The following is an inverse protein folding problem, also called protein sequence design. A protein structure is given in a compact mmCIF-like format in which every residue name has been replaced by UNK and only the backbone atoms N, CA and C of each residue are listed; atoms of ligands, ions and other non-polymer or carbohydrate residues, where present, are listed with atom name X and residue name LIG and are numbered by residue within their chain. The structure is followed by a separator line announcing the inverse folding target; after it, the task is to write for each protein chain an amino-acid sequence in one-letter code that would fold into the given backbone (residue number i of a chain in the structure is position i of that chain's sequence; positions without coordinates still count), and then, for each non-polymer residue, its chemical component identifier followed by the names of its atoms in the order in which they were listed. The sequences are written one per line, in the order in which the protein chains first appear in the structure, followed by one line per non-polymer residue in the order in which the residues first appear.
data_IF_259390979499
#
_entry.id   IF_259390979499
#
_cell.length_a   1.000
_cell.length_b   1.000
_cell.length_c   1.000
_cell.angle_alpha   90.00
_cell.angle_beta   90.00
_cell.angle_gamma   90.00
#
_symmetry.space_group_name_H-M   'P 1'
#
loop_
_entity.id
_entity.type
_entity.pdbx_description
1 polymer ?
#
# COMPACT_ATOMS: atom_id res chain seq x y z
N UNK A 1 17.17 -27.43 30.26
CA UNK A 1 16.92 -26.51 28.46
C UNK A 1 15.42 -26.76 28.68
N UNK A 2 14.83 -25.46 28.83
CA UNK A 2 13.52 -25.61 28.72
C UNK A 2 12.89 -25.51 27.44
N UNK A 3 12.38 -26.64 26.89
CA UNK A 3 11.48 -27.13 26.05
C UNK A 3 10.45 -26.01 25.67
N UNK A 4 10.72 -25.36 24.58
CA UNK A 4 9.62 -24.52 24.20
C UNK A 4 8.26 -24.82 23.92
N UNK A 5 7.45 -24.22 24.95
CA UNK A 5 5.53 -25.38 24.45
C UNK A 5 5.07 -25.09 23.23
N UNK A 6 4.39 -26.12 23.06
CA UNK A 6 3.92 -26.12 21.60
C UNK A 6 2.85 -25.10 21.24
N UNK A 7 2.17 -24.31 22.80
CA UNK A 7 1.15 -23.42 22.47
C UNK A 7 2.66 -21.93 21.84
N UNK A 8 3.39 -21.82 23.22
CA UNK A 8 4.44 -20.53 22.38
C UNK A 8 4.73 -20.48 20.66
N UNK A 9 5.00 -21.96 20.74
CA UNK A 9 5.39 -22.04 18.87
C UNK A 9 4.30 -21.63 18.18
N UNK A 10 3.16 -22.11 18.65
CA UNK A 10 1.87 -22.01 17.85
C UNK A 10 1.87 -20.60 17.16
N UNK A 11 1.80 -19.56 18.79
CA UNK A 11 1.38 -18.28 19.12
C UNK A 11 2.38 -17.42 18.23
N UNK A 12 3.39 -18.14 18.17
CA UNK A 12 4.94 -17.10 17.02
C UNK A 12 4.66 -17.57 15.90
N UNK A 13 4.21 -18.71 15.27
CA UNK A 13 4.08 -18.62 14.16
C UNK A 13 2.63 -17.76 13.26
N UNK A 14 1.98 -17.39 14.69
CA UNK A 14 0.92 -17.08 14.30
C UNK A 14 1.11 -15.49 14.05
N UNK A 15 1.96 -14.78 15.12
CA UNK A 15 2.51 -13.64 14.72
C UNK A 15 3.33 -13.17 13.56
N UNK A 16 3.87 -13.97 13.12
CA UNK A 16 5.03 -14.18 11.71
C UNK A 16 4.48 -14.78 10.32
N UNK A 17 2.65 -15.32 10.36
CA UNK A 17 2.22 -15.06 9.21
C UNK A 17 1.86 -13.92 8.45
N UNK A 18 0.95 -12.87 9.18
CA UNK A 18 1.30 -11.53 8.06
C UNK A 18 2.62 -11.23 7.86
N UNK A 19 3.27 -11.54 8.49
CA UNK A 19 5.01 -11.06 7.54
C UNK A 19 5.22 -11.75 6.36
N UNK A 20 4.80 -13.11 6.47
CA UNK A 20 5.04 -13.97 5.09
C UNK A 20 4.47 -13.69 4.03
N UNK A 21 3.17 -13.80 4.46
CA UNK A 21 1.94 -12.59 3.81
C UNK A 21 2.35 -11.78 3.06
N UNK A 22 2.91 -10.39 3.65
CA UNK A 22 3.29 -9.67 2.47
C UNK A 22 4.37 -9.33 2.26
N UNK A 23 5.55 -10.55 2.49
CA UNK A 23 6.49 -10.63 1.96
C UNK A 23 6.43 -10.90 0.72
N UNK A 24 5.75 -12.17 0.49
CA UNK A 24 5.24 -12.39 -0.59
C UNK A 24 4.63 -11.52 -1.66
N UNK A 25 3.40 -10.79 -0.80
CA UNK A 25 2.97 -9.47 -2.09
C UNK A 25 3.90 -8.89 -2.21
N UNK A 26 4.55 -8.52 -1.49
CA UNK A 26 6.09 -7.23 -2.26
C UNK A 26 6.75 -8.15 -3.36
N UNK A 27 6.82 -9.37 -3.23
CA UNK A 27 8.11 -10.11 -4.08
C UNK A 27 7.37 -10.87 -4.78
N UNK A 28 6.21 -10.72 -5.64
CA UNK A 28 5.06 -11.06 -6.08
C UNK A 28 5.32 -10.23 -7.42
N UNK A 29 5.83 -10.32 -8.16
CA UNK A 29 6.47 -9.60 -10.03
C UNK A 29 7.68 -9.52 -10.29
N UNK A 30 7.45 -9.52 -11.90
CA UNK A 30 8.55 -9.03 -12.97
C UNK A 30 8.09 -7.62 -12.75
N UNK A 31 7.63 -6.72 -12.16
CA UNK A 31 7.28 -5.63 -11.98
C UNK A 31 7.82 -4.76 -10.62
N UNK A 32 7.93 -3.51 -10.83
CA UNK A 32 8.44 -2.51 -9.63
C UNK A 32 6.87 -2.54 -8.64
N UNK A 33 7.04 -3.36 -7.68
CA UNK A 33 6.51 -3.54 -6.53
C UNK A 33 6.29 -1.89 -4.99
N UNK A 34 7.37 -1.00 -5.36
CA UNK A 34 7.15 -0.27 -4.22
C UNK A 34 5.95 0.52 -3.96
N UNK A 35 5.30 0.77 -4.72
CA UNK A 35 3.93 1.19 -4.64
C UNK A 35 3.37 0.65 -3.76
N UNK A 36 3.49 -0.48 -3.28
CA UNK A 36 3.13 -1.61 -2.55
C UNK A 36 3.38 -1.76 -1.15
N UNK A 37 4.62 -1.19 -0.72
CA UNK A 37 5.31 -1.32 0.55
C UNK A 37 4.83 -0.39 1.24
N UNK A 38 4.35 0.70 0.77
CA UNK A 38 3.74 1.38 2.18
C UNK A 38 2.12 0.66 2.64
N UNK A 39 1.64 0.41 1.94
CA UNK A 39 0.22 -0.22 1.91
C UNK A 39 0.58 -1.69 2.76
N UNK A 40 1.71 -2.38 2.68
CA UNK A 40 2.15 -3.86 3.18
C UNK A 40 2.48 -3.64 4.10
N UNK A 41 3.42 -2.37 5.05
CA UNK A 41 3.72 -1.74 5.80
C UNK A 41 2.50 -1.34 6.97
N UNK A 42 1.42 -0.81 6.69
CA UNK A 42 0.54 -0.25 7.20
C UNK A 42 -0.07 -1.58 7.53
N UNK A 43 -0.84 -2.70 6.88
CA UNK A 43 -1.26 -3.79 6.74
C UNK A 43 -0.97 -4.62 7.94
N UNK A 44 0.36 -4.76 7.76
CA UNK A 44 1.03 -5.35 9.17
C UNK A 44 1.40 -4.76 10.48
N UNK A 45 1.10 -3.63 10.35
CA UNK A 45 1.16 -2.67 11.47
C UNK A 45 -0.08 -2.86 12.22
N UNK A 46 -1.21 -2.78 11.52
CA UNK A 46 -2.44 -3.11 11.72
C UNK A 46 -2.99 -4.48 12.69
N UNK A 47 -2.59 -5.30 11.80
CA UNK A 47 -2.13 -7.07 12.13
C UNK A 47 -1.74 -6.88 12.95
N UNK A 48 -0.25 -6.00 13.61
CA UNK A 48 0.23 -6.55 14.82
C UNK A 48 -0.27 -5.53 15.96
N UNK A 49 -1.08 -4.60 15.60
CA UNK A 49 -1.34 -3.64 16.69
C UNK A 49 -1.96 -4.15 17.99
N UNK A 50 -2.85 -5.29 17.65
CA UNK A 50 -3.79 -5.71 19.09
C UNK A 50 -3.73 -7.24 18.42
N UNK A 51 -3.73 -8.33 19.45
CA UNK A 51 -3.83 -9.85 18.77
C UNK A 51 -5.49 -10.15 18.07
N UNK A 52 -6.76 -9.68 18.83
CA UNK A 52 -7.82 -9.68 17.83
C UNK A 52 -7.36 -9.32 16.08
N UNK A 53 -7.09 -8.26 15.75
CA UNK A 53 -6.71 -7.27 14.57
C UNK A 53 -5.92 -9.06 13.78
N UNK A 54 -4.84 -9.18 14.76
CA UNK A 54 -3.68 -10.60 14.22
C UNK A 54 -5.27 -11.70 13.74
N UNK A 55 -5.60 -12.13 14.47
CA UNK A 55 -6.81 -13.25 13.99
C UNK A 55 -7.48 -12.58 13.08
N UNK A 56 -8.30 -11.92 13.16
CA UNK A 56 -8.81 -10.87 11.53
C UNK A 56 -8.03 -10.98 10.66
N UNK A 57 -6.95 -10.81 10.74
CA UNK A 57 -6.73 -10.94 9.52
C UNK A 57 -5.65 -11.95 9.30
N UNK A 58 -5.48 -13.04 9.79
CA UNK A 58 -4.94 -14.44 9.47
C UNK A 58 -5.64 -15.28 9.31
N UNK A 59 -7.17 -14.72 9.66
CA UNK A 59 -8.69 -15.64 9.00
C UNK A 59 -8.55 -15.63 7.78
N UNK A 60 -8.52 -14.14 7.51
CA UNK A 60 -9.08 -13.16 6.38
C UNK A 60 -8.05 -13.48 4.78
N UNK A 61 -6.55 -13.48 5.29
CA UNK A 61 -5.71 -13.87 4.30
C UNK A 61 -4.88 -14.54 4.06
N UNK A 62 -4.57 -15.10 5.35
CA UNK A 62 -3.32 -16.41 5.67
C UNK A 62 -4.11 -17.41 5.32
N UNK A 63 -5.09 -17.77 5.19
CA UNK A 63 -6.16 -19.18 5.62
C UNK A 63 -6.65 -19.71 4.10
N UNK A 64 -6.56 -18.71 2.81
CA UNK A 64 -7.41 -19.07 2.07
C UNK A 64 -6.94 -20.28 1.08
N UNK A 65 -5.82 -20.97 1.56
CA UNK A 65 -5.37 -22.47 0.74
C UNK A 65 -4.55 -23.02 1.52
N UNK A 66 -5.03 -23.23 2.59
CA UNK A 66 -4.33 -24.22 3.35
C UNK A 66 -5.11 -25.42 4.21
N UNK A 67 -5.27 -26.30 3.42
CA UNK A 67 -5.61 -27.70 4.35
C UNK A 67 -6.46 -27.64 5.52
N UNK A 68 -7.47 -27.92 5.32
CA UNK A 68 -8.63 -28.64 6.02
C UNK A 68 -8.41 -29.96 7.09
N UNK A 69 -7.35 -30.30 7.46
CA UNK A 69 -7.08 -31.64 8.22
C UNK A 69 -5.78 -31.50 9.33
N UNK A 70 -5.57 -30.11 9.97
CA UNK A 70 -5.04 -30.27 10.61
C UNK A 70 -5.56 -29.11 11.59
N UNK A 71 -6.20 -28.82 11.31
CA UNK A 71 -6.36 -27.41 12.59
C UNK A 71 -7.87 -27.65 13.64
N UNK A 72 -8.09 -29.09 13.48
CA UNK A 72 -9.23 -28.92 14.68
C UNK A 72 -8.85 -29.22 16.02
N UNK A 73 -7.48 -29.31 16.47
CA UNK A 73 -6.84 -29.53 17.62
C UNK A 73 -6.21 -28.09 18.48
N UNK A 74 -6.62 -27.04 17.40
CA UNK A 74 -6.06 -25.74 18.32
C UNK A 74 -6.92 -24.49 18.43
N UNK A 75 -8.08 -24.48 18.53
CA UNK A 75 -9.05 -23.69 18.49
C UNK A 75 -9.98 -23.56 19.67
N UNK A 76 -9.35 -24.32 20.97
CA UNK A 76 -9.73 -23.74 22.28
C UNK A 76 -8.81 -22.92 23.36
N UNK A 77 -7.64 -22.67 22.48
CA UNK A 77 -7.51 -21.72 23.47
C UNK A 77 -6.53 -20.49 22.36
N UNK A 78 -7.42 -19.64 21.79
CA UNK A 78 -7.03 -19.09 20.61
C UNK A 78 -7.10 -17.42 21.28
N UNK A 79 -8.04 -17.35 21.97
CA UNK A 79 -8.51 -16.38 22.92
C UNK A 79 -7.72 -15.88 23.76
N UNK A 80 -6.74 -16.48 24.00
CA UNK A 80 -5.65 -16.15 25.17
C UNK A 80 -4.32 -15.23 24.48
N UNK A 81 -3.99 -14.54 24.57
CA UNK A 81 -2.26 -14.63 24.22
C UNK A 81 -1.49 -14.44 25.30
N UNK A 82 -0.48 -14.97 25.41
CA UNK A 82 0.41 -15.25 26.13
C UNK A 82 1.38 -13.58 26.63
N UNK A 83 2.10 -13.40 27.79
CA UNK A 83 2.69 -12.26 27.71
C UNK A 83 3.70 -12.19 27.01
N UNK A 84 4.78 -13.16 27.38
CA UNK A 84 5.92 -13.46 26.43
C UNK A 84 6.07 -12.45 24.43
N UNK A 85 4.47 -13.56 24.09
CA UNK A 85 4.30 -13.29 22.61
C UNK A 85 3.71 -12.18 22.61
N UNK A 86 3.27 -11.36 23.40
CA UNK A 86 2.92 -9.94 23.26
C UNK A 86 3.68 -8.74 23.27
N UNK A 87 4.94 -9.01 24.11
CA UNK A 87 6.09 -8.42 24.09
C UNK A 87 6.96 -8.81 23.08
N UNK A 88 6.50 -9.93 22.31
CA UNK A 88 7.40 -10.27 21.09
C UNK A 88 6.71 -9.00 20.19
N UNK A 89 5.64 -9.30 19.93
CA UNK A 89 4.86 -8.91 19.09
C UNK A 89 4.94 -6.62 18.90
N UNK A 90 4.96 -6.40 20.03
CA UNK A 90 5.46 -5.24 20.59
C UNK A 90 6.71 -4.60 20.00
N UNK A 91 7.58 -5.72 19.98
CA UNK A 91 9.05 -5.64 19.20
C UNK A 91 9.03 -5.62 17.97
N UNK A 92 8.24 -6.12 17.63
CA UNK A 92 8.00 -7.19 16.23
C UNK A 92 7.36 -5.63 15.02
N UNK A 93 6.73 -5.53 16.07
CA UNK A 93 5.82 -3.73 15.17
C UNK A 93 7.49 -2.52 15.35
N UNK A 94 8.45 -2.32 16.06
CA UNK A 94 9.42 -1.73 15.75
C UNK A 94 10.25 -1.88 14.98
N UNK A 95 10.38 -2.90 14.90
CA UNK A 95 11.75 -3.68 13.60
C UNK A 95 10.95 -3.62 12.60
N UNK A 96 9.83 -3.72 12.23
CA UNK A 96 8.52 -3.75 10.81
C UNK A 96 9.28 -2.04 10.33
N UNK A 97 9.04 -1.11 10.76
CA UNK A 97 9.35 0.46 10.42
C UNK A 97 10.81 0.30 10.45
N UNK A 98 11.81 -0.33 10.90
CA UNK A 98 13.45 -0.44 10.48
C UNK A 98 13.31 -0.88 9.53
N UNK A 99 12.52 -2.57 9.14
CA UNK A 99 12.55 -2.87 8.40
C UNK A 99 12.27 -2.58 6.86
N UNK A 100 11.23 -1.80 6.64
CA UNK A 100 10.57 -1.39 5.62
C UNK A 100 10.87 0.05 4.88
N UNK A 101 11.68 0.98 6.24
CA UNK A 101 12.50 1.80 5.88
C UNK A 101 12.18 2.90 5.29
N UNK A 102 11.01 3.36 5.33
CA UNK A 102 9.76 4.10 4.43
C UNK A 102 10.39 5.56 4.42
N UNK A 103 10.26 5.61 3.31
CA UNK A 103 10.89 7.31 2.97
C UNK A 103 9.73 7.99 1.75
N UNK A 104 9.84 9.19 1.39
CA UNK A 104 8.79 9.99 0.89
C UNK A 104 9.01 9.48 -0.65
N UNK A 105 9.65 8.54 -1.37
CA UNK A 105 9.43 7.33 -2.91
C UNK A 105 8.64 6.36 -2.59
N UNK A 106 8.33 6.15 -1.52
CA UNK A 106 7.48 4.78 -1.27
C UNK A 106 5.80 5.46 -1.59
N UNK A 107 5.83 6.48 -1.02
CA UNK A 107 4.43 7.06 -0.90
C UNK A 107 4.18 7.41 -1.93
N UNK A 108 5.18 8.42 -2.93
CA UNK A 108 4.79 8.66 -3.87
C UNK A 108 4.78 8.04 -4.72
N UNK A 109 4.96 6.54 -4.72
CA UNK A 109 4.72 5.29 -5.84
C UNK A 109 3.47 4.82 -5.35
N UNK A 110 3.05 5.14 -4.15
CA UNK A 110 1.66 4.98 -4.04
C UNK A 110 0.61 5.78 -4.39
N UNK A 111 1.01 7.24 -4.45
CA UNK A 111 0.42 8.26 -4.63
C UNK A 111 0.23 8.04 -6.03
N UNK A 112 0.97 7.70 -6.65
CA UNK A 112 0.89 7.61 -8.66
C UNK A 112 -0.05 6.10 -8.72
N UNK A 113 -0.28 5.08 -8.06
CA UNK A 113 -1.23 4.34 -8.31
C UNK A 113 -2.74 4.96 -7.99
N UNK A 114 -3.91 4.91 -9.18
CA UNK A 114 -5.15 5.85 -9.20
C UNK A 114 -5.75 5.36 -8.42
N UNK A 115 -5.86 4.29 -7.51
CA UNK A 115 -6.64 3.88 -6.37
C UNK A 115 -6.63 4.34 -5.47
N UNK A 116 -5.18 4.84 -4.71
CA UNK A 116 -4.32 5.32 -3.75
C UNK A 116 -3.36 7.04 -3.74
N UNK A 117 -4.43 7.39 -4.73
CA UNK A 117 -4.49 9.08 -5.08
C UNK A 117 -4.70 10.00 -4.22
N UNK A 118 -4.92 9.87 -2.95
CA UNK A 118 -5.69 10.18 -2.21
C UNK A 118 -4.86 10.53 -1.04
N UNK A 119 -4.53 9.31 -0.79
CA UNK A 119 -3.55 8.81 0.67
C UNK A 119 -3.87 8.98 1.31
N UNK A 120 -5.39 8.65 1.75
CA UNK A 120 -6.17 8.96 2.87
C UNK A 120 -5.54 8.11 4.68
N UNK A 121 -4.67 7.56 4.04
CA UNK A 121 -4.33 7.33 5.53
C UNK A 121 -2.90 7.92 6.04
N UNK A 122 -2.23 8.93 5.28
CA UNK A 122 -1.21 9.55 5.50
C UNK A 122 -1.70 10.88 6.09
N UNK A 123 -0.61 11.52 7.39
CA UNK A 123 -1.17 12.75 7.35
C UNK A 123 -0.97 13.75 6.53
N UNK A 124 -1.67 14.97 6.63
CA UNK A 124 -1.53 16.12 5.71
C UNK A 124 -0.10 16.65 5.12
N UNK A 125 1.00 16.41 6.45
CA UNK A 125 2.24 16.53 6.66
C UNK A 125 3.17 15.67 5.12
N UNK A 126 2.74 14.85 5.67
CA UNK A 126 3.39 13.48 4.58
C UNK A 126 2.66 13.75 3.38
N UNK A 127 1.56 13.96 3.05
CA UNK A 127 0.87 14.27 1.70
C UNK A 127 1.94 15.56 0.79
N UNK A 128 1.76 16.98 1.92
CA UNK A 128 2.56 17.69 1.01
C UNK A 128 3.87 17.48 0.88
N UNK A 129 4.79 16.86 1.93
CA UNK A 129 5.95 16.47 1.26
C UNK A 129 6.04 15.85 -0.01
N UNK A 130 5.05 15.08 -0.21
CA UNK A 130 4.88 13.93 -1.20
C UNK A 130 4.89 14.64 -2.96
N UNK A 131 3.96 15.35 -2.25
CA UNK A 131 3.66 16.41 -3.60
C UNK A 131 4.61 17.21 -3.97
N UNK A 132 5.44 18.20 -3.00
CA UNK A 132 6.63 18.97 -2.92
C UNK A 132 7.56 18.16 -3.71
N UNK A 133 8.02 17.09 -3.37
CA UNK A 133 8.70 15.96 -3.83
C UNK A 133 8.56 15.47 -5.18
N UNK A 134 6.99 15.59 -5.32
CA UNK A 134 6.98 15.18 -7.24
C UNK A 134 7.36 16.41 -7.90
N UNK A 135 6.98 17.02 -7.83
CA UNK A 135 7.23 18.78 -8.06
C UNK A 135 8.33 19.07 -8.46
N UNK A 136 9.03 18.74 -7.30
CA UNK A 136 10.85 19.00 -7.43
C UNK A 136 11.19 18.02 -8.63
N UNK A 137 11.24 16.76 -9.10
CA UNK A 137 11.74 16.15 -9.74
C UNK A 137 10.85 16.34 -11.40
N UNK A 138 9.52 16.69 -11.31
CA UNK A 138 8.91 17.48 -12.35
C UNK A 138 9.63 18.28 -13.24
N UNK A 139 10.29 19.23 -12.21
CA UNK A 139 11.20 20.09 -12.38
C UNK A 139 12.43 19.96 -13.16
N UNK A 140 13.32 19.07 -12.36
CA UNK A 140 14.52 18.60 -12.51
C UNK A 140 14.81 17.60 -14.40
N UNK A 141 13.69 17.13 -14.30
CA UNK A 141 13.25 16.90 -15.96
C UNK A 141 13.12 17.71 -16.68
N UNK A 142 12.24 18.93 -16.33
CA UNK A 142 12.08 19.50 -17.53
C UNK A 142 13.04 20.28 -17.68
N UNK A 143 14.03 20.91 -16.53
CA UNK A 143 15.43 21.36 -16.83
C UNK A 143 16.01 20.44 -17.67
N UNK A 144 16.17 19.93 -17.22
CA UNK A 144 17.21 18.74 -18.13
C UNK A 144 17.10 18.45 -19.37
N UNK A 145 15.44 17.78 -20.25
CA UNK A 145 14.91 17.61 -21.13
C UNK A 145 15.30 19.53 -21.76
N UNK A 146 15.19 20.57 -21.34
CA UNK A 146 15.69 22.04 -22.01
C UNK A 146 17.20 21.89 -22.25
N UNK A 147 17.86 21.14 -21.89
CA UNK A 147 19.51 21.42 -21.69
C UNK A 147 19.71 20.26 -23.13
N UNK A 148 18.90 18.88 -22.86
CA UNK A 148 18.89 18.14 -23.87
C UNK A 148 18.51 18.47 -25.49
N UNK A 149 18.01 19.87 -25.55
CA UNK A 149 17.36 20.01 -26.99
C UNK A 149 18.73 20.69 -27.96
N UNK A 150 19.95 20.31 -28.11
CA UNK A 150 20.78 21.14 -28.90
C UNK A 150 21.25 19.49 -29.52
N UNK A 151 20.30 18.36 -30.18
CA UNK A 151 20.55 17.82 -31.52
C UNK A 151 19.71 18.29 -32.60
N UNK A 152 19.51 19.02 -33.36
CA UNK A 152 18.48 18.96 -34.56
C UNK A 152 18.43 17.80 -35.50
N UNK A 153 17.77 16.68 -35.28
CA UNK A 153 18.01 16.24 -36.26
C UNK A 153 16.54 16.13 -37.06
N UNK A 154 16.34 17.17 -38.46
CA UNK A 154 15.53 17.12 -39.13
C UNK A 154 14.07 16.32 -39.35
N UNK A 155 13.45 15.73 -38.98
CA UNK A 155 12.16 15.29 -39.33
C UNK A 155 11.32 14.69 -38.19
N UNK A 156 9.87 15.05 -38.21
CA UNK A 156 9.11 14.76 -37.92
C UNK A 156 8.51 15.47 -36.37
N UNK A 157 7.07 14.89 -35.99
CA UNK A 157 5.75 15.47 -36.20
C UNK A 157 4.86 16.42 -35.22
N UNK A 158 4.08 16.75 -35.47
CA UNK A 158 3.37 18.00 -34.88
C UNK A 158 3.31 17.93 -33.10
N UNK A 159 4.09 18.67 -32.25
CA UNK A 159 4.33 18.51 -30.94
C UNK A 159 2.58 18.54 -30.50
N UNK A 160 1.82 17.35 -29.98
CA UNK A 160 0.92 17.74 -28.43
C UNK A 160 1.31 18.80 -27.78
N UNK A 161 0.87 20.01 -27.26
CA UNK A 161 1.36 20.73 -26.65
C UNK A 161 1.13 20.17 -25.30
N UNK A 162 2.23 19.65 -24.68
CA UNK A 162 1.53 19.21 -23.26
C UNK A 162 1.08 20.03 -21.92
N UNK A 163 -0.41 19.95 -21.53
CA UNK A 163 -0.74 20.71 -20.78
C UNK A 163 0.33 20.67 -19.34
N UNK A 164 1.05 22.02 -18.83
CA UNK A 164 1.42 22.08 -17.88
C UNK A 164 1.45 21.78 -16.74
N UNK A 165 2.70 20.90 -15.65
CA UNK A 165 2.60 20.49 -14.71
C UNK A 165 1.43 21.33 -13.99
N UNK A 166 1.49 22.48 -13.59
CA UNK A 166 0.32 23.09 -12.94
C UNK A 166 -1.22 22.96 -13.27
N UNK A 167 -1.52 22.53 -14.13
CA UNK A 167 -2.96 21.85 -14.66
C UNK A 167 -3.41 20.62 -14.33
N UNK A 168 -2.17 19.69 -13.94
CA UNK A 168 -2.34 18.41 -14.02
C UNK A 168 -2.72 18.45 -12.21
N UNK A 169 -1.65 19.38 -10.95
CA UNK A 169 -1.80 19.39 -9.93
C UNK A 169 -3.27 20.23 -9.48
N UNK A 170 -3.65 21.29 -9.96
CA UNK A 170 -4.59 21.71 -9.79
C UNK A 170 -5.55 21.35 -9.37
N UNK A 171 -6.50 19.90 -10.09
CA UNK A 171 -7.67 19.15 -9.91
C UNK A 171 -7.55 18.36 -8.42
N UNK A 172 -6.09 18.41 -8.07
CA UNK A 172 -5.82 17.69 -6.61
C UNK A 172 -5.93 18.78 -5.32
N UNK A 173 -6.12 19.99 -5.65
CA UNK A 173 -6.16 20.56 -4.27
C UNK A 173 -7.06 21.65 -4.21
N UNK A 174 -8.43 21.37 -4.94
CA UNK A 174 -9.63 21.83 -4.89
C UNK A 174 -10.48 21.06 -4.01
N UNK A 175 -10.27 19.76 -3.50
CA UNK A 175 -11.71 18.69 -3.09
C UNK A 175 -11.05 19.15 -1.30
N UNK A 176 -10.51 20.00 -0.73
CA UNK A 176 -10.66 19.86 0.75
C UNK A 176 -11.17 20.63 1.26
N UNK A 177 -12.59 21.26 0.46
CA UNK A 177 -13.14 22.56 1.26
C UNK A 177 -14.70 21.11 1.51
N UNK A 178 -15.42 20.88 2.48
CA UNK A 178 -16.28 20.58 3.06
C UNK A 178 -16.97 19.18 3.11
N UNK A 179 -16.92 18.61 4.15
CA UNK A 179 -18.08 17.59 4.60
C UNK A 179 -18.80 18.33 4.15
N UNK A 180 -20.13 17.58 3.94
CA UNK A 180 -21.61 17.51 3.90
C UNK A 180 -22.13 17.50 2.11
N UNK A 181 -22.69 17.42 1.43
CA UNK A 181 -23.76 17.22 0.87
C UNK A 181 -23.51 16.18 -0.37
N UNK A 182 -24.53 15.16 0.10
CA UNK A 182 -25.75 14.61 -0.36
C UNK A 182 -25.88 13.73 -1.78
N UNK A 183 -26.33 13.06 -2.18
CA UNK A 183 -26.56 12.42 -3.20
C UNK A 183 -27.22 12.93 -4.11
N UNK A 184 -27.11 13.39 -5.69
CA UNK A 184 -27.34 13.02 -6.67
C UNK A 184 -26.84 12.50 -8.16
N UNK A 185 -27.11 11.24 -8.38
CA UNK A 185 -26.45 10.48 -9.49
C UNK A 185 -26.95 11.31 -10.70
N UNK A 186 -26.35 11.97 -11.36
CA UNK A 186 -27.39 12.59 -13.07
C UNK A 186 -25.87 11.91 -14.10
N UNK A 187 -26.40 11.05 -15.30
CA UNK A 187 -25.03 10.87 -16.41
C UNK A 187 -24.55 11.75 -16.73
N UNK A 188 -23.18 10.98 -17.04
CA UNK A 188 -22.30 11.65 -17.96
C UNK A 188 -21.68 10.38 -19.11
N UNK A 189 -22.45 10.78 -20.54
CA UNK A 189 -21.66 9.87 -21.05
C UNK A 189 -20.45 10.30 -21.82
N UNK A 190 -19.31 9.82 -21.20
CA UNK A 190 -18.10 9.53 -21.76
C UNK A 190 -17.67 8.00 -21.91
N UNK A 191 -17.90 7.55 -23.59
CA UNK A 191 -17.16 6.47 -23.72
C UNK A 191 -15.47 6.75 -23.76
N UNK A 192 -15.10 5.75 -22.44
CA UNK A 192 -13.69 5.20 -22.47
C UNK A 192 -12.86 4.03 -23.25
N UNK A 193 -12.25 4.22 -24.38
CA UNK A 193 -11.90 2.66 -24.54
C UNK A 193 -10.76 1.86 -23.77
N UNK A 194 -11.89 0.70 -23.81
CA UNK A 194 -11.04 -0.28 -22.71
C UNK A 194 -10.07 -0.61 -23.06
N UNK A 195 -8.87 -0.34 -22.12
CA UNK A 195 -7.79 -1.56 -21.94
C UNK A 195 -8.74 -2.62 -20.98
N UNK A 196 -8.70 -3.90 -21.07
CA UNK A 196 -8.92 -4.91 -20.18
C UNK A 196 -7.50 -4.87 -19.27
N UNK A 197 -7.57 -4.29 -18.67
CA UNK A 197 -6.29 -4.73 -17.25
C UNK A 197 -7.01 -5.55 -16.39
N UNK A 198 -6.29 -6.43 -16.56
CA UNK A 198 -6.81 -7.91 -15.51
C UNK A 198 -6.75 -7.47 -14.12
N UNK A 199 -7.82 -7.42 -13.45
CA UNK A 199 -8.12 -6.76 -12.38
C UNK A 199 -7.56 -7.33 -11.41
N UNK A 200 -8.05 -9.17 -11.24
CA UNK A 200 -8.49 -9.97 -10.29
C UNK A 200 -7.73 -10.44 -9.53
N UNK A 201 -5.90 -9.84 -9.46
CA UNK A 201 -4.98 -9.63 -8.14
C UNK A 201 -4.83 -8.25 -7.71
N UNK A 202 -5.79 -7.21 -8.35
CA UNK A 202 -5.97 -5.87 -7.62
C UNK A 202 -7.02 -5.89 -6.27
N UNK A 203 -8.19 -6.35 -6.37
CA UNK A 203 -8.92 -6.58 -5.61
C UNK A 203 -8.82 -7.14 -4.53
N UNK A 204 -8.11 -8.16 -4.29
CA UNK A 204 -7.28 -8.14 -2.83
C UNK A 204 -7.63 -6.92 -1.80
N UNK A 205 -6.25 -5.79 -2.38
CA UNK A 205 -5.87 -4.88 -1.72
C UNK A 205 -7.07 -3.82 -1.07
N UNK A 206 -8.23 -3.69 -2.04
CA UNK A 206 -9.20 -3.21 -1.13
C UNK A 206 -10.07 -3.30 0.01
N UNK A 207 -10.17 -4.82 0.17
CA UNK A 207 -10.48 -5.16 1.79
C UNK A 207 -9.39 -4.74 2.84
N UNK A 208 -8.48 -3.84 2.81
CA UNK A 208 -7.36 -4.25 3.75
C UNK A 208 -7.67 -2.18 4.28
N UNK A 209 -8.18 -1.37 3.63
CA UNK A 209 -8.29 -0.12 3.70
C UNK A 209 -9.75 0.07 4.42
N UNK A 210 -9.74 0.38 5.67
CA UNK A 210 -10.94 0.48 6.36
C UNK A 210 -10.17 1.14 7.80
#
# INVERSE_FOLDING_TARGET
VSDLDLPTIKQLVLVLKPLKHVTSLVQTGNSPSLHMVLLCNLSLKHALSSHQSLLDYVDKHCNSKSNTLHNNEIEENEDYELEGIKWFRERFLILIDELFCLDVRHYCATLLNPKYKLLKFCTKDERTRCHEYIRQQLKILTDAGTTAKSYKTPSEPQQKVFKTADTIFACFEDDYSNDEVQNDLQDSPYESDEYEFNTVQFDELDRYLI
#
